data_IF_797238015673
#
_entry.id   IF_797238015673
#
_cell.length_a   1.000
_cell.length_b   1.000
_cell.length_c   1.000
_cell.angle_alpha   90.00
_cell.angle_beta   90.00
_cell.angle_gamma   90.00
#
_symmetry.space_group_name_H-M   'P 1'
#
loop_
_entity.id
_entity.type
_entity.pdbx_description
1 polymer ?
#
# COMPACT_ATOMS: atom_id res chain seq x y z
N UNK A 1 -3.63 -0.04 34.24
CA UNK A 1 -3.40 0.23 33.61
C UNK A 1 -3.33 -0.13 32.44
N UNK A 2 -3.22 -0.23 32.22
CA UNK A 2 -3.14 -0.11 31.10
C UNK A 2 -3.04 0.17 30.67
N UNK A 3 -3.43 0.43 30.88
CA UNK A 3 -3.85 0.44 29.65
C UNK A 3 -3.49 0.73 28.85
N UNK A 4 -3.96 0.18 28.61
CA UNK A 4 -3.89 0.14 28.06
C UNK A 4 -3.57 0.88 27.04
N UNK A 5 -2.99 0.91 26.34
CA UNK A 5 -3.14 1.39 26.36
C UNK A 5 -2.73 0.82 24.80
N UNK A 6 -3.38 0.00 24.40
CA UNK A 6 -3.84 -0.32 22.44
C UNK A 6 -5.06 0.72 23.13
N UNK A 7 -4.91 1.10 21.99
CA UNK A 7 -6.03 1.77 21.90
C UNK A 7 -6.72 0.69 21.00
N UNK A 8 -7.82 0.37 20.92
CA UNK A 8 -8.72 -0.49 20.46
C UNK A 8 -9.15 0.47 18.84
N UNK A 9 -8.64 -0.12 17.69
CA UNK A 9 -8.50 0.48 16.14
C UNK A 9 -9.90 0.06 15.77
N UNK A 10 -10.30 1.10 15.13
CA UNK A 10 -11.72 1.43 14.51
C UNK A 10 -11.87 0.72 13.09
N UNK A 11 -12.94 -0.04 12.80
CA UNK A 11 -13.35 -0.49 11.85
C UNK A 11 -14.33 0.64 10.96
N UNK A 12 -13.48 1.27 9.61
CA UNK A 12 -14.42 1.83 9.18
C UNK A 12 -15.02 1.60 7.45
N UNK A 13 -16.10 1.19 7.36
CA UNK A 13 -16.62 0.94 6.20
C UNK A 13 -15.88 1.70 4.71
N UNK A 14 -15.10 1.54 3.95
CA UNK A 14 -14.71 2.15 3.23
C UNK A 14 -15.56 1.66 1.55
N UNK A 15 -15.85 0.86 1.20
CA UNK A 15 -16.75 0.33 0.26
C UNK A 15 -17.38 -1.01 0.21
N UNK A 16 -17.70 -1.27 -1.47
CA UNK A 16 -17.98 -2.84 -0.86
C UNK A 16 -16.60 -3.64 -2.12
N UNK A 17 -16.45 -4.61 -1.40
CA UNK A 17 -15.72 -5.59 -2.51
C UNK A 17 -15.53 -5.61 -3.57
N UNK A 18 -16.51 -4.90 -4.30
CA UNK A 18 -16.53 -4.83 -5.96
C UNK A 18 -16.00 -3.41 -6.09
N UNK A 19 -15.93 -2.46 -5.34
CA UNK A 19 -14.91 -1.59 -5.42
C UNK A 19 -13.43 -1.75 -5.84
N UNK A 20 -13.18 -2.88 -5.49
CA UNK A 20 -11.68 -2.80 -4.97
C UNK A 20 -11.25 -3.85 -6.39
N UNK A 21 -11.69 -4.14 -7.56
CA UNK A 21 -11.01 -4.87 -8.38
C UNK A 21 -9.43 -5.62 -8.35
N UNK A 22 -9.45 -6.82 -8.45
CA UNK A 22 -8.04 -7.46 -8.30
C UNK A 22 -7.02 -6.93 -9.41
N UNK A 23 -6.19 -5.94 -8.91
CA UNK A 23 -5.02 -5.38 -9.50
C UNK A 23 -5.63 -4.07 -9.87
N UNK A 24 -6.64 -3.77 -9.08
CA UNK A 24 -6.67 -2.03 -8.88
C UNK A 24 -6.81 -1.84 -7.46
N UNK A 25 -6.66 -0.30 -7.42
CA UNK A 25 -6.32 0.23 -6.01
C UNK A 25 -7.53 2.15 -5.64
N UNK A 26 -8.03 2.29 -4.91
CA UNK A 26 -8.65 3.28 -4.69
C UNK A 26 -8.31 4.01 -3.44
N UNK A 27 -8.04 5.37 -3.36
CA UNK A 27 -7.78 6.66 -2.24
C UNK A 27 -9.34 6.52 -1.78
N UNK A 28 -9.03 6.00 -0.16
CA UNK A 28 -10.41 6.55 0.66
C UNK A 28 -10.15 7.65 1.46
N UNK A 29 -11.20 8.11 2.31
CA UNK A 29 -10.89 8.74 3.08
C UNK A 29 -11.50 8.10 4.85
N UNK A 30 -11.04 8.39 5.67
CA UNK A 30 -11.46 7.71 7.03
C UNK A 30 -10.82 9.04 7.84
N UNK A 31 -11.69 9.73 8.34
CA UNK A 31 -11.96 11.13 8.89
C UNK A 31 -10.96 11.95 8.20
N UNK A 32 -9.63 11.91 8.98
CA UNK A 32 -8.74 13.12 8.20
C UNK A 32 -7.69 12.53 7.50
N UNK A 33 -7.69 11.17 7.36
CA UNK A 33 -6.60 10.11 6.99
C UNK A 33 -7.08 9.86 5.39
N UNK A 34 -6.32 9.91 4.40
CA UNK A 34 -6.22 9.82 3.03
C UNK A 34 -5.71 8.28 2.86
N UNK A 35 -6.46 7.15 2.87
CA UNK A 35 -5.84 5.99 2.67
C UNK A 35 -5.98 4.87 1.13
N UNK A 36 -4.72 4.77 0.30
CA UNK A 36 -4.97 3.76 -0.60
C UNK A 36 -5.22 2.18 -0.44
N UNK A 37 -6.14 1.87 -0.79
CA UNK A 37 -6.85 0.55 -0.69
C UNK A 37 -6.31 -0.20 -1.96
N UNK A 38 -5.38 -1.66 -2.19
CA UNK A 38 -4.75 -1.71 -3.16
C UNK A 38 -5.34 -3.43 -3.07
N UNK A 39 -5.84 -4.17 -4.23
CA UNK A 39 -5.74 -5.61 -4.08
C UNK A 39 -5.11 -6.16 -5.16
N UNK A 40 -4.28 -6.72 -4.63
CA UNK A 40 -3.10 -7.57 -4.84
C UNK A 40 -3.11 -8.96 -5.29
N UNK A 41 -3.99 -9.99 -5.62
CA UNK A 41 -3.85 -11.42 -6.03
C UNK A 41 -5.31 -11.82 -5.05
N UNK A 42 -6.18 -10.97 -4.67
CA UNK A 42 -7.04 -10.83 -3.95
C UNK A 42 -7.27 -10.55 -2.48
N UNK A 43 -5.57 -10.10 -2.04
CA UNK A 43 -5.51 -9.32 -0.71
C UNK A 43 -5.43 -8.02 -0.74
N UNK A 44 -6.17 -7.31 0.07
CA UNK A 44 -6.39 -6.39 0.57
C UNK A 44 -5.10 -5.15 1.38
N UNK A 45 -4.58 -4.27 0.82
CA UNK A 45 -3.73 -3.95 1.52
C UNK A 45 -3.66 -2.46 1.67
N UNK A 46 -3.83 -1.24 2.75
CA UNK A 46 -3.74 -0.17 3.13
C UNK A 46 -2.46 0.86 3.11
N UNK A 47 -2.14 1.87 2.21
CA UNK A 47 -1.19 2.62 2.72
C UNK A 47 -1.53 3.85 2.89
N UNK A 48 -0.70 4.94 3.84
CA UNK A 48 -1.18 6.72 3.71
C UNK A 48 -1.02 7.02 2.24
N UNK A 49 -1.77 7.95 1.95
CA UNK A 49 -1.48 8.40 0.59
C UNK A 49 -0.38 9.70 1.09
N UNK A 50 0.61 9.46 1.39
CA UNK A 50 1.67 10.23 1.60
C UNK A 50 3.19 9.81 1.55
N UNK A 51 3.88 10.24 0.83
CA UNK A 51 4.62 9.55 0.70
C UNK A 51 5.81 10.33 1.30
N UNK A 52 6.20 9.41 2.28
CA UNK A 52 7.69 10.13 3.22
C UNK A 52 8.66 10.85 3.39
N UNK A 53 8.85 10.92 1.68
CA UNK A 53 9.79 11.39 1.69
C UNK A 53 9.91 12.83 1.32
N UNK A 54 8.91 13.22 0.70
CA UNK A 54 8.21 14.75 0.38
C UNK A 54 6.70 14.79 0.40
N UNK A 55 6.04 14.40 1.08
CA UNK A 55 4.69 14.01 1.25
C UNK A 55 3.20 14.15 0.28
N UNK A 56 4.40 13.61 -1.15
CA UNK A 56 3.68 13.34 -2.47
C UNK A 56 1.93 12.49 -2.38
N UNK A 57 1.53 12.58 -3.30
CA UNK A 57 0.32 11.68 -2.89
C UNK A 57 0.28 10.30 -3.52
N UNK A 58 0.71 9.34 -2.45
CA UNK A 58 1.96 8.40 -2.82
C UNK A 58 0.63 7.15 -3.71
N UNK A 59 -0.97 7.24 -3.31
CA UNK A 59 -1.47 6.59 -4.08
C UNK A 59 -2.32 7.02 -5.09
N UNK A 60 -1.81 8.01 -5.52
CA UNK A 60 -3.15 8.72 -6.60
C UNK A 60 -2.19 8.21 -8.11
N UNK A 61 -1.46 7.51 -7.96
CA UNK A 61 -0.40 7.79 -9.72
C UNK A 61 -0.75 6.40 -10.24
N UNK A 62 -0.03 5.76 -10.65
CA UNK A 62 -0.35 4.53 -11.60
C UNK A 62 -0.79 3.39 -10.72
N UNK A 63 -1.65 2.32 -11.63
CA UNK A 63 -1.76 1.11 -10.74
C UNK A 63 -0.45 0.30 -10.47
N UNK A 64 -0.75 -0.14 -9.40
CA UNK A 64 0.92 -1.40 -9.10
C UNK A 64 1.43 -1.71 -10.21
N UNK A 65 2.85 -1.95 -10.25
CA UNK A 65 3.33 -2.26 -11.43
C UNK A 65 4.54 -3.26 -10.54
N UNK A 66 5.35 -3.50 -11.49
CA UNK A 66 6.70 -4.26 -10.48
C UNK A 66 8.06 -3.40 -11.25
N UNK A 67 9.24 -3.80 -10.82
CA UNK A 67 10.63 -3.33 -10.89
C UNK A 67 11.26 -3.95 -11.40
N UNK A 68 12.40 -3.56 -12.12
CA UNK A 68 13.68 -4.30 -12.61
C UNK A 68 14.39 -4.17 -11.61
N UNK A 69 15.44 -4.92 -11.51
CA UNK A 69 16.39 -5.57 -10.41
C UNK A 69 17.43 -6.24 -11.26
N UNK A 70 19.02 -5.53 -11.41
CA UNK A 70 20.19 -6.84 -11.62
C UNK A 70 20.75 -7.22 -10.49
N UNK A 71 21.48 -8.46 -10.66
CA UNK A 71 21.90 -8.89 -9.42
C UNK A 71 23.15 -9.63 -10.15
N UNK A 72 24.29 -9.81 -9.25
CA UNK A 72 25.24 -10.83 -9.52
C UNK A 72 24.94 -12.21 -9.78
N UNK A 73 23.91 -12.98 -8.98
CA UNK A 73 23.25 -13.89 -9.32
C UNK A 73 22.96 -14.39 -10.13
N UNK A 74 22.62 -12.81 -11.43
CA UNK A 74 21.79 -13.67 -12.23
C UNK A 74 22.56 -12.55 -13.25
N UNK A 75 24.09 -12.51 -13.43
CA UNK A 75 25.06 -12.13 -14.25
C UNK A 75 24.59 -10.73 -14.35
N UNK A 76 24.07 -9.93 -13.73
CA UNK A 76 23.92 -8.57 -13.28
C UNK A 76 22.54 -8.36 -14.39
N UNK A 77 21.70 -9.45 -15.71
CA UNK A 77 20.48 -8.98 -15.97
C UNK A 77 19.62 -8.76 -15.67
N UNK A 78 18.76 -7.90 -15.96
CA UNK A 78 17.76 -7.58 -15.77
C UNK A 78 16.70 -8.58 -15.49
N UNK A 79 16.06 -8.13 -14.34
CA UNK A 79 14.52 -9.28 -14.35
C UNK A 79 13.83 -8.35 -13.42
N UNK A 80 12.73 -8.59 -13.89
CA UNK A 80 11.33 -8.18 -13.16
C UNK A 80 10.87 -8.56 -12.05
N UNK A 81 10.52 -7.95 -10.88
CA UNK A 81 10.09 -8.42 -9.99
C UNK A 81 9.05 -8.03 -9.27
N UNK A 82 8.39 -8.59 -8.42
CA UNK A 82 7.26 -7.72 -7.07
C UNK A 82 6.55 -7.11 -8.44
N UNK A 83 5.69 -7.98 -9.42
CA UNK A 83 4.98 -7.91 -10.48
C UNK A 83 3.33 -7.39 -10.13
N UNK A 84 2.65 -6.52 -10.09
CA UNK A 84 1.72 -6.28 -9.36
C UNK A 84 1.69 -5.23 -8.09
N UNK A 85 2.86 -5.38 -7.26
CA UNK A 85 3.21 -5.10 -5.89
C UNK A 85 3.70 -3.41 -5.98
N UNK A 86 4.13 -2.67 -6.71
CA UNK A 86 4.83 -2.01 -6.53
C UNK A 86 4.26 -0.93 -7.26
N UNK A 87 4.39 0.46 -6.00
CA UNK A 87 3.46 1.90 -6.07
C UNK A 87 4.76 2.77 -6.19
N UNK A 88 4.59 4.13 -7.12
CA UNK A 88 5.16 4.96 -7.54
C UNK A 88 4.92 6.35 -6.86
N UNK A 89 5.51 6.79 -6.26
CA UNK A 89 5.24 8.07 -5.65
C UNK A 89 5.46 8.89 -7.68
N UNK A 90 3.93 9.64 -7.12
CA UNK A 90 4.09 10.30 -8.60
C UNK A 90 5.14 11.53 -8.38
N UNK A 91 5.81 12.11 -7.48
CA UNK A 91 6.68 13.42 -7.44
C UNK A 91 8.00 12.73 -7.78
N UNK A 92 8.57 12.02 -7.50
CA UNK A 92 9.76 11.48 -6.99
C UNK A 92 10.50 10.23 -7.80
N UNK A 93 9.31 9.55 -8.21
CA UNK A 93 9.75 7.77 -8.63
C UNK A 93 9.98 7.20 -7.46
N UNK A 94 10.01 7.49 -6.31
CA UNK A 94 10.58 6.20 -5.19
C UNK A 94 9.07 5.19 -5.34
N UNK A 95 10.04 3.89 -5.21
CA UNK A 95 9.22 2.89 -4.96
C UNK A 95 9.14 2.31 -3.67
N UNK A 96 7.24 1.69 -3.85
CA UNK A 96 7.55 1.34 -2.63
C UNK A 96 6.84 -0.36 -2.52
N UNK A 97 6.80 -1.32 -2.01
CA UNK A 97 6.30 -2.81 -1.96
C UNK A 97 5.13 -2.66 -1.25
N UNK A 98 4.11 -2.57 -1.93
CA UNK A 98 2.70 -2.73 -1.12
C UNK A 98 2.78 -3.65 0.16
N UNK A 99 2.64 -4.67 -0.25
CA UNK A 99 2.61 -5.99 0.83
C UNK A 99 2.98 -5.43 2.22
N UNK A 100 4.41 -4.89 2.05
CA UNK A 100 5.58 -4.93 3.26
C UNK A 100 5.52 -3.14 3.79
N UNK A 101 5.34 -2.57 2.80
CA UNK A 101 5.52 -0.81 2.92
C UNK A 101 6.85 -0.57 2.78
N UNK A 102 7.53 -1.11 2.21
CA UNK A 102 9.19 -1.36 2.23
C UNK A 102 9.64 -0.05 1.03
N UNK A 103 10.27 0.51 1.03
CA UNK A 103 10.61 1.57 0.25
C UNK A 103 12.08 0.66 -0.57
N UNK A 104 11.61 0.89 -1.76
CA UNK A 104 12.85 -0.29 -2.69
C UNK A 104 14.20 0.12 -2.60
N UNK A 105 14.76 1.08 -2.76
CA UNK A 105 15.17 2.21 -3.32
C UNK A 105 16.15 2.58 -1.48
N UNK A 106 15.41 2.90 -0.64
CA UNK A 106 15.52 2.96 0.63
C UNK A 106 15.03 2.03 1.62
N UNK A 107 16.07 0.54 2.00
CA UNK A 107 15.08 -0.12 2.90
C UNK A 107 14.85 -0.04 4.03
N UNK A 108 15.12 1.20 4.41
CA UNK A 108 15.22 1.60 5.86
C UNK A 108 13.92 2.71 6.11
N UNK A 109 13.53 3.09 5.08
CA UNK A 109 12.21 3.56 4.90
C UNK A 109 10.83 2.59 4.77
N UNK A 110 10.50 2.93 5.75
CA UNK A 110 8.80 2.02 5.60
C UNK A 110 7.65 2.61 5.92
N UNK A 111 6.68 2.43 5.44
CA UNK A 111 5.23 2.85 5.60
C UNK A 111 4.65 2.41 6.20
N UNK A 112 3.63 3.11 6.83
CA UNK A 112 3.17 2.54 8.06
C UNK A 112 1.40 1.75 7.20
N UNK A 113 1.54 0.88 7.33
CA UNK A 113 0.29 0.08 6.83
C UNK A 113 -0.57 -0.17 7.47
N UNK A 114 -2.12 0.10 6.96
CA UNK A 114 -3.47 -0.07 7.22
C UNK A 114 -3.84 -1.58 6.74
N UNK A 115 -4.26 -1.86 8.35
CA UNK A 115 -4.87 -2.98 8.15
C UNK A 115 -6.91 -3.14 7.19
N UNK A 116 -6.37 -4.01 6.81
CA UNK A 116 -7.92 -3.91 5.78
C UNK A 116 -8.63 -5.52 5.64
N UNK A 117 -9.42 -5.65 6.04
CA UNK A 117 -10.87 -6.46 5.90
C UNK A 117 -11.79 -6.33 5.41
N UNK A 118 -11.82 -7.69 5.14
CA UNK A 118 -13.70 -7.78 4.57
C UNK A 118 -14.50 -8.90 5.20
N UNK A 119 -15.45 -8.25 5.73
CA UNK A 119 -16.42 -8.56 6.49
C UNK A 119 -17.86 -8.58 5.28
N UNK A 120 -18.31 -9.94 5.10
CA UNK A 120 -18.96 -10.17 3.83
C UNK A 120 -18.61 -9.81 2.51
N UNK A 121 -19.59 -8.42 2.19
CA UNK A 121 -19.27 -8.14 1.18
C UNK A 121 -18.34 -6.41 1.57
N UNK A 122 -18.30 -6.21 2.48
CA UNK A 122 -17.68 -4.73 2.84
C UNK A 122 -16.37 -4.66 3.07
N UNK A 123 -16.05 -3.71 2.91
CA UNK A 123 -14.23 -3.84 2.78
C UNK A 123 -14.10 -2.27 4.01
N UNK A 124 -13.38 -2.89 4.85
CA UNK A 124 -13.31 -2.10 6.16
C UNK A 124 -11.88 -1.68 6.53
N UNK A 125 -11.55 -0.76 6.83
CA UNK A 125 -9.81 -0.28 7.48
C UNK A 125 -10.03 -0.19 8.84
N UNK A 126 -8.75 -0.32 9.70
CA UNK A 126 -8.82 -0.56 10.95
C UNK A 126 -7.74 0.33 11.32
N UNK A 127 -8.04 1.41 11.49
CA UNK A 127 -7.22 3.11 12.23
C UNK A 127 -7.24 3.25 13.64
#
# INVERSE_FOLDING_TARGET
MAHSEKKEREAHVVGDLSDFPEGGHKVVKVGRREIGVFNIGGELFGLPNVCPHQTGPLCEGKPPLGTLVSRAENDWRFEWVHDGEVVVCPWHGLEYHVPTGQCLAYPNINLRRYEVVVEGDEVKVLV
#
